data_IF_081067454931
#
_entry.id   IF_081067454931
#
_cell.length_a   1.000
_cell.length_b   1.000
_cell.length_c   1.000
_cell.angle_alpha   90.00
_cell.angle_beta   90.00
_cell.angle_gamma   90.00
#
_symmetry.space_group_name_H-M   'P 1'
#
loop_
_entity.id
_entity.type
_entity.pdbx_description
1 polymer ?
#
# COMPACT_ATOMS: atom_id res chain seq x y z
N UNK A 1 -2.66 -2.11 -15.27
CA UNK A 1 -3.26 -1.27 -16.08
C UNK A 1 -4.56 -1.36 -14.69
N UNK A 2 -4.61 0.47 -14.15
CA UNK A 2 -5.66 1.22 -13.46
C UNK A 2 -7.07 1.52 -14.29
N UNK A 3 -8.08 0.74 -13.68
CA UNK A 3 -9.37 1.10 -14.41
C UNK A 3 -9.83 2.31 -13.63
N UNK A 4 -9.75 3.17 -14.32
CA UNK A 4 -10.88 4.73 -13.90
C UNK A 4 -12.20 4.54 -14.04
N UNK A 5 -13.35 4.18 -13.61
CA UNK A 5 -14.66 4.76 -13.95
C UNK A 5 -14.88 6.04 -14.20
N UNK A 6 -16.09 6.33 -15.04
CA UNK A 6 -16.86 7.66 -15.04
C UNK A 6 -16.75 8.33 -13.87
N UNK A 7 -16.91 7.45 -12.65
CA UNK A 7 -16.68 8.46 -11.25
C UNK A 7 -16.32 8.85 -10.36
N UNK A 8 -14.90 8.31 -10.91
CA UNK A 8 -13.53 8.64 -10.41
C UNK A 8 -13.15 8.00 -9.43
N UNK A 9 -13.54 6.40 -9.33
CA UNK A 9 -13.53 5.05 -8.11
C UNK A 9 -12.55 4.36 -9.14
N UNK A 10 -10.67 4.30 -8.14
CA UNK A 10 -9.89 3.79 -9.00
C UNK A 10 -9.95 2.20 -8.63
N UNK A 11 -10.02 1.39 -9.30
CA UNK A 11 -9.38 0.12 -9.15
C UNK A 11 -8.49 -0.73 -9.60
N UNK A 12 -6.96 -0.79 -8.38
CA UNK A 12 -5.82 -1.31 -8.45
C UNK A 12 -6.21 -2.88 -8.82
N UNK A 13 -6.24 -3.27 -10.37
CA UNK A 13 -7.01 -4.92 -10.38
C UNK A 13 -5.88 -5.96 -9.67
N UNK A 14 -6.37 -6.56 -9.34
CA UNK A 14 -5.61 -8.28 -8.55
C UNK A 14 -5.00 -8.99 -9.77
N UNK A 15 -4.38 -8.33 -10.38
CA UNK A 15 -3.48 -8.49 -11.78
C UNK A 15 -2.32 -9.26 -10.72
N UNK A 16 -2.44 -10.86 -11.01
CA UNK A 16 -1.11 -11.74 -11.41
C UNK A 16 -0.76 -11.66 -12.76
N UNK A 17 -0.76 -10.92 -13.23
CA UNK A 17 -0.36 -10.11 -14.56
C UNK A 17 1.31 -10.75 -14.40
N UNK A 18 2.25 -11.10 -15.33
CA UNK A 18 3.17 -10.95 -15.42
C UNK A 18 4.01 -9.50 -15.68
N UNK A 19 3.26 -8.43 -15.06
CA UNK A 19 4.08 -6.77 -15.53
C UNK A 19 5.06 -6.84 -14.44
N UNK A 20 6.31 -6.24 -14.92
CA UNK A 20 7.79 -5.84 -14.91
C UNK A 20 7.87 -5.33 -13.16
N UNK A 21 7.84 -5.93 -12.49
CA UNK A 21 7.95 -5.23 -10.86
C UNK A 21 8.89 -4.78 -10.89
N UNK A 22 10.00 -4.75 -11.65
CA UNK A 22 11.06 -3.86 -11.51
C UNK A 22 11.05 -2.41 -12.02
N UNK A 23 9.58 -2.32 -12.99
CA UNK A 23 9.30 -0.97 -13.20
C UNK A 23 8.14 -0.65 -12.59
N UNK A 24 7.60 -1.19 -11.26
CA UNK A 24 6.68 -0.67 -10.08
C UNK A 24 7.88 0.10 -9.28
N UNK A 25 8.84 -1.15 -9.02
CA UNK A 25 9.55 -0.73 -7.74
C UNK A 25 10.20 0.74 -7.70
N UNK A 26 10.93 0.87 -9.25
CA UNK A 26 11.59 2.24 -9.78
C UNK A 26 10.82 3.00 -8.95
N UNK A 27 9.23 3.28 -10.32
CA UNK A 27 8.22 4.01 -10.11
C UNK A 27 8.02 4.33 -8.83
N UNK A 28 8.05 3.38 -8.13
CA UNK A 28 7.27 3.66 -6.32
C UNK A 28 8.54 4.42 -5.50
N UNK A 29 9.74 4.18 -5.80
CA UNK A 29 10.92 4.61 -5.55
C UNK A 29 11.45 6.12 -5.93
N UNK A 30 10.90 6.44 -7.14
CA UNK A 30 11.14 7.61 -7.73
C UNK A 30 10.40 9.02 -7.31
N UNK A 31 9.13 8.07 -6.92
CA UNK A 31 7.69 9.07 -6.40
C UNK A 31 8.27 9.49 -4.64
N UNK A 32 8.57 8.23 -4.18
CA UNK A 32 8.82 8.38 -2.38
C UNK A 32 10.09 9.38 -2.64
N UNK A 33 11.07 9.24 -3.42
CA UNK A 33 12.28 10.47 -3.37
C UNK A 33 11.96 11.76 -3.43
N UNK A 34 11.30 12.13 -4.93
CA UNK A 34 10.57 13.07 -4.87
C UNK A 34 9.78 14.07 -3.98
N UNK A 35 8.46 13.28 -3.40
CA UNK A 35 7.81 13.57 -2.78
C UNK A 35 8.32 13.85 -1.39
N UNK A 36 9.36 13.22 -0.64
CA UNK A 36 10.45 12.95 0.28
C UNK A 36 10.99 14.73 -0.06
N UNK A 37 11.52 14.58 -0.90
CA UNK A 37 12.43 16.35 -1.44
C UNK A 37 11.74 17.56 -1.22
N UNK A 38 10.40 17.30 -1.41
CA UNK A 38 9.61 18.84 -1.56
C UNK A 38 9.03 18.85 -0.13
N UNK A 39 8.69 17.83 0.51
CA UNK A 39 8.65 18.20 1.90
C UNK A 39 9.69 17.92 3.06
N UNK A 40 11.20 18.28 2.63
CA UNK A 40 12.03 18.45 3.62
C UNK A 40 12.40 17.18 4.01
N UNK A 41 12.08 16.26 3.64
CA UNK A 41 12.20 14.75 4.53
C UNK A 41 13.35 13.98 4.12
N UNK A 42 13.77 13.09 4.93
CA UNK A 42 15.16 12.84 4.60
C UNK A 42 14.74 11.15 4.31
N UNK A 43 15.00 10.89 3.00
CA UNK A 43 14.55 9.51 2.55
C UNK A 43 16.00 8.56 2.43
N UNK A 44 16.75 7.96 3.65
CA UNK A 44 18.07 7.10 3.58
C UNK A 44 17.78 6.27 2.82
N UNK A 45 18.98 5.33 2.87
CA UNK A 45 18.98 4.35 1.67
C UNK A 45 18.15 2.73 2.80
N UNK A 46 18.43 2.97 4.06
CA UNK A 46 17.53 2.16 4.75
C UNK A 46 15.71 1.90 4.29
N UNK A 47 15.79 3.52 4.27
CA UNK A 47 14.24 3.35 3.86
C UNK A 47 13.40 2.93 2.29
N UNK A 48 14.68 3.47 1.79
CA UNK A 48 14.91 2.93 0.16
C UNK A 48 14.66 1.44 -0.44
N UNK A 49 15.80 0.82 0.80
CA UNK A 49 15.61 -0.32 0.39
C UNK A 49 14.81 -1.25 0.74
N UNK A 50 13.89 -0.90 2.23
CA UNK A 50 12.30 -1.68 2.60
C UNK A 50 11.26 -1.15 1.72
N UNK A 51 11.28 0.07 1.19
CA UNK A 51 10.05 0.18 0.02
C UNK A 51 10.64 -0.83 -1.33
N UNK A 52 11.59 -0.60 -1.69
CA UNK A 52 11.90 -1.33 -2.93
C UNK A 52 11.91 -3.34 -2.35
N UNK A 53 12.19 -3.79 -1.04
CA UNK A 53 11.44 -4.83 -0.99
C UNK A 53 9.93 -5.03 -0.81
N UNK A 54 9.40 -4.05 -0.59
CA UNK A 54 7.72 -3.95 -0.45
C UNK A 54 7.61 -4.19 -1.85
N UNK A 55 7.87 -3.26 -2.76
CA UNK A 55 7.37 -3.21 -4.48
C UNK A 55 7.59 -4.45 -5.17
N UNK A 56 8.58 -5.19 -4.67
CA UNK A 56 8.64 -6.41 -5.48
C UNK A 56 7.74 -7.77 -5.30
N UNK A 57 6.26 -7.40 -4.58
CA UNK A 57 5.18 -8.42 -4.85
C UNK A 57 3.93 -7.34 -4.17
N UNK A 58 2.84 -7.44 -4.53
CA UNK A 58 1.63 -7.48 -4.41
C UNK A 58 1.04 -7.85 -3.53
N UNK A 59 1.81 -9.40 -2.51
CA UNK A 59 1.83 -10.07 -1.33
C UNK A 59 2.45 -9.52 -0.17
N UNK A 60 1.35 -8.82 0.77
CA UNK A 60 1.96 -7.98 1.34
C UNK A 60 2.89 -8.58 2.46
N UNK A 61 4.15 -8.43 3.26
CA UNK A 61 5.40 -9.03 4.15
C UNK A 61 5.04 -8.51 5.33
N UNK A 62 5.88 -9.44 6.34
CA UNK A 62 5.50 -8.58 7.39
C UNK A 62 7.01 -7.93 7.68
N UNK A 63 7.12 -7.46 8.43
CA UNK A 63 8.52 -6.96 8.95
C UNK A 63 9.77 -7.71 9.07
N UNK A 64 9.48 -9.44 9.66
CA UNK A 64 10.60 -10.10 9.45
C UNK A 64 10.86 -10.41 8.03
N UNK A 65 10.16 -10.89 7.08
CA UNK A 65 10.20 -11.32 5.68
C UNK A 65 10.74 -9.86 4.75
N UNK A 66 10.57 -8.67 5.52
CA UNK A 66 11.67 -7.63 4.27
C UNK A 66 13.20 -7.65 5.13
N UNK A 67 13.31 -8.00 6.68
CA UNK A 67 14.27 -8.03 7.46
C UNK A 67 15.04 -9.39 6.09
N UNK A 68 14.63 -10.47 6.04
CA UNK A 68 15.07 -12.12 5.10
C UNK A 68 15.05 -11.52 4.13
N UNK A 69 14.63 -11.12 3.41
CA UNK A 69 14.22 -10.27 1.81
C UNK A 69 15.72 -9.50 1.72
N UNK A 70 15.85 -7.90 2.11
CA UNK A 70 17.29 -7.70 2.68
C UNK A 70 18.45 -8.42 2.95
N UNK A 71 18.54 -9.40 3.82
CA UNK A 71 19.36 -10.08 4.11
C UNK A 71 20.19 -11.09 3.05
N UNK A 72 19.23 -11.32 1.69
CA UNK A 72 19.37 -11.93 0.30
C UNK A 72 20.47 -11.62 -0.20
N UNK A 73 20.13 -10.05 -0.17
CA UNK A 73 22.01 -8.77 -1.04
C UNK A 73 22.63 -8.32 -0.37
N UNK A 74 22.51 -8.35 1.47
CA UNK A 74 23.20 -7.35 1.75
C UNK A 74 23.31 -8.16 3.43
N UNK A 75 23.93 -7.33 4.39
CA UNK A 75 24.34 -7.77 5.98
C UNK A 75 22.89 -7.04 6.34
N UNK A 76 22.32 -8.13 7.26
CA UNK A 76 20.90 -8.46 7.76
C UNK A 76 20.85 -7.29 8.88
N UNK A 77 19.66 -6.54 8.22
CA UNK A 77 19.41 -5.47 8.77
C UNK A 77 18.93 -5.48 10.35
N UNK A 78 19.51 -4.36 11.53
CA UNK A 78 18.75 -4.77 12.92
C UNK A 78 17.37 -4.41 12.94
N UNK A 79 16.57 -4.95 13.21
CA UNK A 79 14.71 -5.15 13.44
C UNK A 79 14.12 -3.89 13.71
N UNK A 80 14.81 -3.16 13.91
CA UNK A 80 13.95 -1.83 14.74
C UNK A 80 14.61 -0.68 13.74
N UNK A 81 15.70 -1.10 13.11
CA UNK A 81 15.79 -0.25 11.70
C UNK A 81 14.87 -0.29 10.75
N UNK A 82 14.63 -1.42 10.62
CA UNK A 82 12.99 -1.58 9.43
C UNK A 82 11.81 -1.41 9.58
N UNK A 83 11.51 -1.69 11.25
CA UNK A 83 10.50 -1.02 12.03
C UNK A 83 10.24 0.72 11.85
N UNK A 84 11.30 1.28 12.21
CA UNK A 84 11.48 2.64 11.61
C UNK A 84 11.32 3.35 9.92
N UNK A 85 11.93 2.55 9.65
CA UNK A 85 11.51 2.53 8.32
C UNK A 85 9.98 2.35 7.58
N UNK A 86 9.18 1.19 8.23
CA UNK A 86 8.44 0.69 8.13
C UNK A 86 7.31 2.05 8.54
N UNK A 87 7.48 2.66 9.67
CA UNK A 87 6.88 3.38 10.62
C UNK A 87 6.57 4.72 9.43
N UNK A 88 8.22 5.09 9.05
CA UNK A 88 7.60 6.42 8.02
C UNK A 88 7.28 6.43 6.95
N UNK A 89 7.58 4.60 6.22
CA UNK A 89 6.80 4.75 4.89
C UNK A 89 5.11 4.91 5.10
N UNK A 90 4.91 4.78 5.77
CA UNK A 90 3.43 4.39 6.32
C UNK A 90 2.96 5.86 6.58
N UNK A 91 4.00 6.28 7.33
CA UNK A 91 3.27 7.70 7.94
C UNK A 91 3.39 8.57 6.62
N UNK A 92 4.23 8.61 5.78
CA UNK A 92 4.26 9.41 4.52
C UNK A 92 3.37 8.84 3.11
N UNK A 93 2.79 7.83 3.56
CA UNK A 93 1.97 7.66 2.19
C UNK A 93 2.47 6.23 1.29
N UNK A 94 4.06 6.10 1.55
CA UNK A 94 4.21 5.38 0.70
C UNK A 94 4.58 3.78 0.66
N UNK A 95 4.16 3.28 1.41
CA UNK A 95 3.36 1.96 2.22
C UNK A 95 2.04 2.20 3.03
N UNK A 96 1.27 0.77 2.87
CA UNK A 96 0.14 0.53 3.91
C UNK A 96 0.43 -0.35 4.98
N UNK A 97 0.02 -0.02 5.81
CA UNK A 97 -0.01 -1.77 6.68
C UNK A 97 -1.27 -1.81 6.44
N UNK A 98 -2.02 -3.52 6.81
CA UNK A 98 -2.66 -4.55 6.62
C UNK A 98 -2.38 -4.98 7.81
N UNK A 99 -3.65 -4.07 8.65
CA UNK A 99 -3.82 -4.77 9.92
C UNK A 99 -4.07 -5.98 10.35
N UNK A 100 -5.03 -6.86 9.66
CA UNK A 100 -5.46 -8.19 9.58
C UNK A 100 -4.73 -9.00 9.49
N UNK A 101 -3.46 -8.93 8.87
CA UNK A 101 -2.28 -9.40 8.57
C UNK A 101 -0.85 -9.19 9.35
N UNK A 102 -0.90 -8.18 10.10
CA UNK A 102 0.13 -7.52 10.00
C UNK A 102 1.60 -7.21 9.40
N UNK A 103 0.88 -6.66 8.47
CA UNK A 103 2.13 -6.97 6.80
C UNK A 103 2.20 -5.68 6.59
N UNK A 104 2.79 -5.21 5.21
CA UNK A 104 2.80 -4.23 4.65
C UNK A 104 3.26 -4.07 3.40
N UNK A 105 2.97 -3.43 2.38
CA UNK A 105 2.46 -3.14 1.28
C UNK A 105 3.08 -1.99 0.39
N UNK A 106 3.96 -2.14 -0.92
CA UNK A 106 4.19 -0.25 -1.23
C UNK A 106 2.79 0.34 -1.43
N UNK A 107 2.34 1.39 -1.42
CA UNK A 107 1.43 2.08 -1.95
C UNK A 107 1.79 2.26 -3.73
N UNK A 108 0.67 1.37 -4.30
CA UNK A 108 0.52 1.26 -5.84
C UNK A 108 0.12 2.64 -6.96
N UNK A 109 -0.28 3.35 -6.04
CA UNK A 109 -1.07 4.77 -6.58
C UNK A 109 0.11 5.76 -6.38
N UNK A 110 0.09 6.79 -7.21
CA UNK A 110 0.42 8.12 -7.63
C UNK A 110 -0.04 9.16 -6.11
N UNK A 111 0.58 9.69 -5.53
CA UNK A 111 0.30 10.38 -4.53
C UNK A 111 -1.17 11.66 -5.01
N UNK A 112 -1.33 11.66 -5.81
CA UNK A 112 -2.10 12.27 -7.17
C UNK A 112 -3.34 11.31 -6.29
N UNK A 113 -3.52 9.81 -6.50
CA UNK A 113 -4.99 9.22 -5.94
C UNK A 113 -5.39 9.81 -4.82
N UNK A 114 -4.35 9.58 -3.61
CA UNK A 114 -4.66 9.76 -2.29
C UNK A 114 -5.40 11.46 -1.99
N UNK A 115 -5.10 12.10 -3.22
CA UNK A 115 -5.49 13.55 -3.88
C UNK A 115 -6.93 14.33 -3.94
N UNK A 116 -7.92 13.18 -4.11
CA UNK A 116 -9.17 13.35 -3.36
C UNK A 116 -9.70 13.82 -1.70
N UNK A 117 -9.28 14.87 -2.14
CA UNK A 117 -9.89 14.82 -0.22
C UNK A 117 -11.23 14.58 -0.18
N UNK A 118 -11.06 13.60 0.98
CA UNK A 118 -12.46 12.58 1.19
C UNK A 118 -12.40 11.04 0.31
N UNK A 119 -11.43 10.90 -0.22
CA UNK A 119 -11.63 9.45 -0.94
C UNK A 119 -11.24 8.27 0.04
N UNK A 120 -11.69 7.05 0.55
CA UNK A 120 -11.21 6.06 1.25
C UNK A 120 -10.73 5.15 0.52
N UNK A 121 -9.61 4.90 0.78
CA UNK A 121 -8.63 3.45 0.83
C UNK A 121 -8.83 2.80 1.04
N UNK A 122 -9.41 1.03 0.20
CA UNK A 122 -9.93 -0.11 0.82
C UNK A 122 -9.02 -1.08 -0.12
N UNK A 123 -8.31 -1.99 0.81
CA UNK A 123 -7.88 -3.33 0.52
C UNK A 123 -8.30 -3.92 0.14
N UNK A 124 -8.29 -4.88 -0.78
CA UNK A 124 -8.76 -6.34 -1.39
C UNK A 124 -7.62 -7.16 -0.78
N UNK A 125 -8.46 -8.44 -0.11
CA UNK A 125 -7.39 -9.13 0.18
C UNK A 125 -7.66 -10.65 -0.12
N UNK A 126 -7.01 -10.85 -0.98
CA UNK A 126 -7.22 -13.02 -1.21
C UNK A 126 -6.52 -14.07 -0.56
N UNK A 127 -7.73 -14.14 0.16
CA UNK A 127 -7.18 -15.11 0.89
C UNK A 127 -6.46 -16.83 0.57
N UNK A 128 -6.42 -17.29 -0.90
CA UNK A 128 -5.98 -18.24 -1.37
C UNK A 128 -4.66 -17.93 -1.66
N UNK A 129 -4.22 -16.90 -2.58
CA UNK A 129 -2.96 -16.58 -2.97
C UNK A 129 -1.97 -15.38 -2.05
N UNK A 130 -2.87 -14.88 -1.21
CA UNK A 130 -2.11 -13.92 -0.51
C UNK A 130 -2.36 -12.34 -0.75
N UNK A 131 -2.42 -12.57 -2.41
CA UNK A 131 -2.22 -10.91 -3.03
C UNK A 131 -3.78 -10.02 -2.24
N UNK A 132 -2.79 -8.38 -2.46
CA UNK A 132 -3.84 -7.31 -1.94
C UNK A 132 -4.01 -6.59 -3.31
N UNK A 133 -4.96 -5.96 -3.71
CA UNK A 133 -4.90 -4.87 -4.41
C UNK A 133 -5.79 -3.92 -3.58
N UNK A 134 -5.22 -2.62 -3.75
CA UNK A 134 -5.68 -0.88 -3.43
C UNK A 134 -7.03 -0.58 -4.15
N UNK A 135 -7.84 -0.23 -3.87
CA UNK A 135 -8.59 0.58 -4.65
C UNK A 135 -9.30 1.94 -3.72
N UNK A 136 -9.63 2.49 -4.53
CA UNK A 136 -10.61 3.98 -3.66
C UNK A 136 -12.14 4.14 -4.56
N UNK A 137 -12.64 4.63 -3.45
CA UNK A 137 -14.14 5.55 -3.88
C UNK A 137 -14.49 6.10 -3.06
N UNK A 138 -14.94 7.60 -3.44
CA UNK A 138 -15.59 8.52 -2.92
C UNK A 138 -17.17 8.26 -2.58
N UNK A 139 -17.42 7.27 -3.40
CA UNK A 139 -19.03 6.91 -2.48
C UNK A 139 -18.61 6.65 -1.02
N UNK A 140 -18.20 5.72 -1.40
CA UNK A 140 -17.66 5.14 0.17
C UNK A 140 -16.98 5.85 1.34
N UNK A 141 -16.47 6.95 0.84
CA UNK A 141 -16.36 8.18 1.93
C UNK A 141 -17.56 8.79 2.31
N UNK A 142 -18.46 9.08 1.40
CA UNK A 142 -19.54 9.78 1.87
C UNK A 142 -20.50 8.98 2.38
N UNK A 143 -20.68 7.35 2.44
CA UNK A 143 -21.26 6.86 3.66
C UNK A 143 -20.64 6.86 4.95
N UNK A 144 -19.57 6.39 4.70
CA UNK A 144 -18.80 6.38 5.92
C UNK A 144 -18.31 7.49 6.72
N UNK A 145 -18.72 8.50 6.10
CA UNK A 145 -19.05 10.04 6.89
C UNK A 145 -20.65 10.24 7.24
N UNK A 146 -21.24 9.38 6.37
CA UNK A 146 -22.79 9.71 7.57
C UNK A 146 -22.75 8.74 7.89
N UNK A 147 -22.25 7.75 8.16
CA UNK A 147 -22.56 6.38 9.83
C UNK A 147 -21.36 7.48 11.15
N UNK A 148 -20.21 7.80 10.56
CA UNK A 148 -19.70 8.73 11.71
C UNK A 148 -20.08 9.76 12.19
N UNK A 149 -20.74 11.16 11.34
CA UNK A 149 -21.70 12.17 11.64
C UNK A 149 -22.49 11.14 12.62
N UNK A 150 -23.44 10.43 12.45
CA UNK A 150 -24.76 9.74 12.99
C UNK A 150 -24.05 9.49 14.90
N UNK A 151 -23.00 9.20 14.47
CA UNK A 151 -22.28 8.21 16.05
C UNK A 151 -21.75 9.40 16.46
N UNK A 152 -21.42 10.55 15.99
CA UNK A 152 -20.47 11.96 16.26
C UNK A 152 -19.36 11.25 16.66
N UNK A 153 -18.57 10.64 15.79
CA UNK A 153 -17.24 10.18 15.94
C UNK A 153 -16.77 10.72 14.90
N UNK A 154 -15.23 11.20 15.52
CA UNK A 154 -14.34 11.78 14.65
C UNK A 154 -12.90 10.06 13.85
N UNK A 155 -13.16 10.07 12.64
CA UNK A 155 -12.48 9.13 12.16
C UNK A 155 -11.10 9.79 12.03
N UNK A 156 -9.84 9.27 12.29
CA UNK A 156 -8.59 9.78 12.50
C UNK A 156 -7.54 9.40 11.02
N UNK A 157 -7.86 8.04 10.86
CA UNK A 157 -7.73 7.03 9.39
C UNK A 157 -8.29 5.87 9.54
N UNK A 158 -9.40 6.17 8.52
CA UNK A 158 -10.06 5.02 7.78
C UNK A 158 -9.24 3.93 7.05
N UNK A 159 -9.83 2.29 7.47
CA UNK A 159 -8.70 1.78 6.69
C UNK A 159 -9.72 0.51 6.77
N UNK A 160 -9.81 0.03 5.40
CA UNK A 160 -10.89 -0.30 5.23
C UNK A 160 -10.43 -1.90 4.16
N UNK A 161 -10.47 -3.09 4.69
CA UNK A 161 -9.65 -4.31 4.32
C UNK A 161 -11.41 -5.57 4.03
N UNK A 162 -10.96 -6.01 2.63
CA UNK A 162 -12.38 -6.66 2.19
C UNK A 162 -11.66 -8.00 1.96
N UNK A 163 -11.90 -9.26 2.42
CA UNK A 163 -10.94 -10.42 2.59
C UNK A 163 -12.35 -11.22 1.25
N UNK A 164 -11.35 -12.04 0.50
CA UNK A 164 -12.46 -12.91 -0.36
C UNK A 164 -11.47 -13.33 -1.27
N UNK A 165 -11.51 -13.80 -2.10
CA UNK A 165 -10.88 -14.47 -3.40
C UNK A 165 -11.17 -13.89 -4.68
N UNK A 166 -9.74 -13.58 -5.24
CA UNK A 166 -9.46 -13.04 -6.41
C UNK A 166 -9.93 -13.54 -8.14
N UNK A 167 -10.35 -13.06 -9.06
CA UNK A 167 -11.00 -13.54 -10.07
C UNK A 167 -10.07 -14.78 -10.57
N UNK A 168 -8.71 -15.21 -10.24
CA UNK A 168 -8.00 -16.67 -10.53
C UNK A 168 -7.88 -17.67 -9.72
N UNK A 169 -8.36 -17.22 -8.32
CA UNK A 169 -8.27 -18.49 -7.71
C UNK A 169 -9.78 -18.72 -7.08
N UNK A 170 -11.02 -17.86 -7.87
CA UNK A 170 -12.21 -18.34 -7.68
C UNK A 170 -12.47 -19.30 -9.04
N UNK A 171 -11.63 -19.13 -10.07
CA UNK A 171 -11.89 -20.19 -11.02
C UNK A 171 -11.10 -21.41 -11.12
N UNK A 172 -10.18 -21.73 -10.08
CA UNK A 172 -9.09 -22.44 -9.56
C UNK A 172 -10.18 -23.90 -8.64
#
# INVERSE_FOLDING_TARGET
>A
MERIDEDGDSVAALEHSEHDHDHCADGALERAAAVSSALGLRFTDQRRKVLAALAESHVPASAYDVIDRLALTGPRPAPISVYRALDFLVEHGFAHRIESRNAYIACSHSTAAHGHPGAVTVFLLCDACGAAAEAASADLADALDAVTRAAAFTPRSPVIEIRGLCARCRQA
#
